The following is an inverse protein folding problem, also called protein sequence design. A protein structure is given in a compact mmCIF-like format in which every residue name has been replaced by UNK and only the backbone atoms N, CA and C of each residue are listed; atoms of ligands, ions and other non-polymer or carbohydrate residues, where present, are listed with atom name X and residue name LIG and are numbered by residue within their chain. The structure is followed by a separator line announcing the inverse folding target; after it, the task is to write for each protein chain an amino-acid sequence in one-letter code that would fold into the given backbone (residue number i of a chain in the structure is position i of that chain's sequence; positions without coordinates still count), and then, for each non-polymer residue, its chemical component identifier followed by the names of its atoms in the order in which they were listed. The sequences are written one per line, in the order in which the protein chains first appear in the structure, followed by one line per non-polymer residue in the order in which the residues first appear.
data_IF_448163138766
#
_entry.id   IF_448163138766
#
_cell.length_a   1.000
_cell.length_b   1.000
_cell.length_c   1.000
_cell.angle_alpha   90.00
_cell.angle_beta   90.00
_cell.angle_gamma   90.00
#
_symmetry.space_group_name_H-M   'P 1'
#
loop_
_entity.id
_entity.type
_entity.pdbx_description
1 polymer ?
#
# COMPACT_ATOMS: atom_id res chain seq x y z
N UNK A 1 8.76 8.52 1.63
CA UNK A 1 9.20 9.85 1.52
C UNK A 1 7.42 10.13 2.15
N UNK A 2 7.61 11.10 3.37
CA UNK A 2 6.21 11.34 3.63
C UNK A 2 5.62 12.54 2.83
N UNK A 3 3.90 12.34 2.37
CA UNK A 3 3.70 13.87 1.65
C UNK A 3 3.78 15.09 2.22
N UNK A 4 4.29 15.62 2.31
CA UNK A 4 4.48 17.18 2.37
C UNK A 4 2.92 18.51 1.96
N UNK A 5 2.58 19.12 2.77
CA UNK A 5 1.19 19.83 2.41
C UNK A 5 1.76 20.57 1.24
N UNK A 6 0.54 20.50 0.22
CA UNK A 6 0.39 21.38 -1.24
C UNK A 6 1.25 20.84 -2.07
N UNK A 7 1.84 18.85 -1.79
CA UNK A 7 2.61 18.40 -2.51
C UNK A 7 1.69 17.63 -3.50
N UNK A 8 1.76 17.93 -5.07
CA UNK A 8 0.93 17.11 -6.02
C UNK A 8 1.54 15.60 -5.51
N UNK A 9 0.64 14.47 -6.30
CA UNK A 9 0.43 12.93 -6.11
C UNK A 9 1.71 13.15 -7.31
N UNK A 10 2.14 13.46 -8.33
CA UNK A 10 2.56 12.88 -9.31
C UNK A 10 4.11 13.46 -8.37
N UNK A 11 4.20 14.47 -7.87
CA UNK A 11 5.56 14.65 -7.01
C UNK A 11 6.04 13.81 -6.03
N UNK A 12 4.92 13.44 -5.21
CA UNK A 12 4.81 12.04 -4.46
C UNK A 12 5.84 10.61 -5.17
N UNK A 13 5.03 10.72 -5.95
CA UNK A 13 5.00 9.68 -6.69
C UNK A 13 6.62 9.21 -7.62
N UNK A 14 7.15 10.55 -8.03
CA UNK A 14 8.12 10.65 -8.53
C UNK A 14 9.31 10.49 -7.56
N UNK A 15 9.59 11.38 -6.31
CA UNK A 15 10.03 11.25 -5.10
C UNK A 15 10.46 9.84 -4.21
N UNK A 16 9.63 9.10 -3.90
CA UNK A 16 9.21 7.95 -3.73
C UNK A 16 9.74 6.70 -4.80
N UNK A 17 9.77 7.34 -6.40
CA UNK A 17 10.11 6.28 -7.38
C UNK A 17 11.51 6.02 -6.88
N UNK A 18 12.49 7.09 -6.74
CA UNK A 18 13.79 7.59 -6.74
C UNK A 18 14.60 6.79 -5.39
N UNK A 19 13.25 6.48 -4.14
CA UNK A 19 13.92 5.71 -3.07
C UNK A 19 13.28 4.48 -3.57
N UNK A 20 12.27 3.89 -4.08
CA UNK A 20 11.98 2.70 -3.99
C UNK A 20 12.33 1.66 -5.05
N UNK A 21 12.96 2.59 -5.81
CA UNK A 21 13.62 1.77 -7.24
C UNK A 21 14.72 1.23 -7.03
N UNK A 22 15.81 2.22 -6.13
CA UNK A 22 17.04 1.71 -5.97
C UNK A 22 16.98 0.84 -4.90
N UNK A 23 16.05 0.22 -4.02
CA UNK A 23 15.89 -0.19 -2.92
C UNK A 23 15.45 -1.59 -3.38
N UNK A 24 14.43 -1.83 -4.40
CA UNK A 24 13.82 -2.87 -4.94
C UNK A 24 15.48 -3.23 -5.60
N UNK A 25 16.01 -2.97 -6.39
CA UNK A 25 17.11 -3.46 -7.23
C UNK A 25 18.09 -3.84 -6.11
N UNK A 26 18.51 -3.14 -4.86
CA UNK A 26 19.22 -3.76 -3.84
C UNK A 26 18.60 -5.09 -3.04
N UNK A 27 17.53 -5.47 -3.08
CA UNK A 27 16.69 -6.44 -2.78
C UNK A 27 17.29 -7.67 -3.74
N UNK A 28 16.60 -7.45 -4.88
CA UNK A 28 17.20 -8.41 -5.91
C UNK A 28 18.64 -9.03 -5.68
N UNK A 29 19.81 -7.99 -5.88
CA UNK A 29 20.83 -8.03 -5.97
C UNK A 29 21.25 -8.99 -5.07
N UNK A 30 20.78 -8.64 -3.42
CA UNK A 30 21.46 -8.92 -2.42
C UNK A 30 20.93 -9.92 -1.14
N UNK A 31 19.27 -10.09 -1.46
CA UNK A 31 18.30 -10.56 -0.54
C UNK A 31 17.85 -11.87 -0.89
N UNK A 32 17.70 -12.69 -0.43
CA UNK A 32 17.22 -14.46 -0.40
C UNK A 32 15.72 -14.29 -0.92
N UNK A 33 15.83 -14.78 -2.44
CA UNK A 33 14.94 -14.77 -3.36
C UNK A 33 13.77 -15.65 -2.39
N UNK A 34 13.64 -16.36 -1.53
CA UNK A 34 12.70 -16.61 -0.98
C UNK A 34 11.77 -15.59 0.66
N UNK A 35 12.98 -14.41 0.37
CA UNK A 35 12.04 -13.16 0.86
C UNK A 35 10.41 -12.45 0.78
N UNK A 36 9.93 -12.18 1.89
CA UNK A 36 8.84 -11.17 1.66
C UNK A 36 9.08 -10.01 1.64
N UNK A 37 8.53 -9.22 1.27
CA UNK A 37 8.90 -7.78 1.28
C UNK A 37 7.39 -6.86 1.63
N UNK A 38 7.04 -6.04 2.51
CA UNK A 38 5.93 -5.78 2.93
C UNK A 38 6.43 -4.08 2.64
N UNK A 39 5.69 -3.42 1.73
CA UNK A 39 5.88 -1.87 1.64
C UNK A 39 5.10 -0.99 2.15
N UNK A 40 5.09 -0.33 3.25
CA UNK A 40 4.01 0.91 4.30
C UNK A 40 4.07 1.59 3.65
N UNK A 41 5.26 2.67 3.12
CA UNK A 41 5.54 3.77 2.75
C UNK A 41 4.15 4.00 1.99
N UNK A 42 3.50 4.97 1.88
CA UNK A 42 2.46 5.75 0.95
C UNK A 42 2.88 6.24 -0.22
N UNK A 43 2.50 6.48 -1.44
CA UNK A 43 1.18 5.48 -1.65
C UNK A 43 1.77 3.75 -1.92
N UNK A 44 1.25 2.68 -1.11
CA UNK A 44 2.14 1.87 -0.37
C UNK A 44 1.98 0.82 -1.79
N UNK A 45 1.02 0.68 -2.61
CA UNK A 45 0.31 -0.50 -3.37
C UNK A 45 1.16 0.46 -4.97
N UNK A 46 1.50 1.69 -5.11
CA UNK A 46 2.28 2.13 -6.23
C UNK A 46 4.00 1.86 -6.13
N UNK A 47 3.87 2.15 -4.78
CA UNK A 47 5.34 1.85 -4.14
C UNK A 47 6.09 0.08 -4.15
N UNK A 48 4.92 -0.54 -3.83
CA UNK A 48 5.31 -1.69 -3.90
C UNK A 48 5.73 -2.32 -5.23
N UNK A 49 4.50 -1.82 -6.41
CA UNK A 49 4.79 -2.12 -7.84
C UNK A 49 5.97 -1.41 -8.24
N UNK A 50 6.44 -0.46 -7.76
CA UNK A 50 8.19 -0.14 -8.10
C UNK A 50 9.18 -0.80 -7.25
N UNK A 51 8.72 -1.13 -6.12
CA UNK A 51 10.19 -1.96 -5.86
C UNK A 51 9.90 -3.50 -6.85
N UNK A 52 9.36 -4.09 -7.18
CA UNK A 52 8.40 -5.36 -7.24
C UNK A 52 9.12 -5.23 -8.91
N UNK A 53 9.51 -4.04 -9.25
CA UNK A 53 9.91 -3.88 -11.46
C UNK A 53 11.09 -3.54 -11.10
N UNK A 54 11.51 -3.30 -9.84
CA UNK A 54 12.97 -3.01 -9.99
C UNK A 54 13.92 -4.87 -9.27
N UNK A 55 12.93 -5.59 -8.91
CA UNK A 55 13.61 -7.27 -8.69
C UNK A 55 13.05 -7.78 -9.07
N UNK A 56 13.46 -7.50 -10.93
CA UNK A 56 12.96 -9.05 -11.68
C UNK A 56 12.96 -10.31 -11.28
N UNK A 57 14.01 -11.00 -10.51
CA UNK A 57 14.37 -12.35 -10.29
C UNK A 57 13.65 -12.39 -8.62
N UNK A 58 12.83 -12.08 -8.46
CA UNK A 58 11.57 -11.94 -6.84
C UNK A 58 10.68 -12.65 -7.41
N UNK A 59 9.63 -13.37 -6.89
CA UNK A 59 8.68 -13.78 -7.43
C UNK A 59 7.97 -12.54 -7.12
N UNK A 60 6.74 -11.99 -7.79
CA UNK A 60 5.73 -10.57 -7.64
C UNK A 60 4.87 -10.89 -6.12
N UNK A 61 4.31 -12.41 -6.36
CA UNK A 61 3.68 -12.82 -5.16
C UNK A 61 4.42 -12.57 -3.60
N UNK A 62 5.51 -12.38 -3.77
CA UNK A 62 5.67 -12.06 -2.40
C UNK A 62 6.22 -10.87 -1.79
N UNK A 63 5.53 -9.89 -3.13
CA UNK A 63 5.36 -7.87 -2.85
C UNK A 63 4.69 -8.00 -2.06
N UNK A 64 3.72 -7.16 -1.08
CA UNK A 64 2.97 -7.24 -0.31
C UNK A 64 2.64 -5.37 0.06
N UNK A 65 1.52 -4.91 -0.03
CA UNK A 65 1.60 -3.92 0.16
C UNK A 65 0.68 -3.37 1.60
N UNK A 66 1.11 -2.43 2.53
CA UNK A 66 -0.08 -2.54 3.69
C UNK A 66 -0.99 -1.65 3.87
N UNK A 67 -2.11 -2.07 3.52
CA UNK A 67 -3.30 -1.53 3.61
C UNK A 67 -4.65 -1.51 4.80
N UNK A 68 -4.17 -1.94 5.66
CA UNK A 68 -4.62 -2.54 6.70
C UNK A 68 -5.64 -1.38 7.58
N UNK A 69 -4.90 -0.39 8.00
CA UNK A 69 -5.71 1.23 8.08
C UNK A 69 -6.59 1.03 7.47
N UNK A 70 -7.00 1.51 5.88
CA UNK A 70 -7.92 1.72 5.25
C UNK A 70 -9.00 1.11 5.82
N UNK A 71 -8.73 -0.10 5.79
CA UNK A 71 -9.36 -1.44 5.92
C UNK A 71 -10.11 -1.03 7.74
N UNK A 72 -9.42 -0.84 8.38
CA UNK A 72 -9.92 -0.76 9.89
C UNK A 72 -10.53 0.44 10.32
N UNK A 73 -10.30 2.02 9.50
CA UNK A 73 -10.69 2.94 9.39
C UNK A 73 -11.72 2.70 8.81
N UNK A 74 -12.53 1.84 7.66
CA UNK A 74 -13.57 2.02 6.93
C UNK A 74 -14.56 1.10 7.78
N UNK A 75 -14.46 0.13 8.36
CA UNK A 75 -14.85 -0.62 9.19
C UNK A 75 -15.30 0.57 10.43
N UNK A 76 -14.49 1.34 11.01
CA UNK A 76 -14.71 1.74 12.05
C UNK A 76 -15.65 2.67 11.68
N UNK A 77 -15.93 3.53 10.64
CA UNK A 77 -16.56 4.23 9.81
C UNK A 77 -17.88 3.94 9.75
N UNK A 78 -17.84 2.76 9.35
CA UNK A 78 -19.13 2.19 9.07
C UNK A 78 -19.70 1.47 9.78
N UNK A 79 -19.07 0.85 11.10
CA UNK A 79 -19.97 1.07 13.15
C UNK A 79 -20.62 2.05 13.30
N UNK A 80 -20.03 3.01 13.25
CA UNK A 80 -20.76 4.26 13.76
C UNK A 80 -21.65 4.92 12.48
N UNK A 81 -21.39 4.68 11.38
CA UNK A 81 -22.89 4.68 10.41
C UNK A 81 -24.24 3.95 10.93
N UNK A 82 -23.76 2.94 10.94
CA UNK A 82 -25.24 1.50 11.22
C UNK A 82 -25.38 1.16 12.48
N UNK A 83 -24.23 1.48 13.61
CA UNK A 83 -24.90 1.53 14.80
C UNK A 83 -24.42 0.05 15.73
N UNK A 84 -23.71 -0.90 14.73
CA UNK A 84 -23.20 -2.29 15.37
C UNK A 84 -22.01 -2.13 15.66
N UNK A 85 -21.76 -2.83 16.13
CA UNK A 85 -20.27 -3.42 16.47
C UNK A 85 -18.95 -3.50 15.52
N UNK A 86 -17.73 -3.35 15.62
CA UNK A 86 -16.98 -3.70 13.90
C UNK A 86 -17.01 -4.97 13.86
N UNK A 87 -16.89 -5.89 15.14
CA UNK A 87 -16.80 -7.59 14.46
C UNK A 87 -17.83 -8.23 14.37
N UNK A 88 -18.90 -7.29 14.09
CA UNK A 88 -20.24 -8.02 13.39
C UNK A 88 -19.94 -7.07 12.03
N UNK A 89 -18.96 -7.05 11.44
CA UNK A 89 -18.70 -6.56 9.66
C UNK A 89 -17.60 -7.31 9.58
N UNK A 90 -18.34 -8.10 8.72
CA UNK A 90 -17.35 -8.86 7.76
C UNK A 90 -17.48 -8.76 6.64
N UNK A 91 -16.33 -9.00 5.65
CA UNK A 91 -16.88 -9.67 4.13
C UNK A 91 -16.45 -8.08 3.12
N UNK A 92 -16.00 -7.39 4.15
CA UNK A 92 -15.65 -5.70 3.74
C UNK A 92 -14.04 -5.62 2.90
N UNK A 93 -14.52 -5.03 1.45
CA UNK A 93 -13.80 -5.26 0.80
C UNK A 93 -13.41 -3.24 0.48
N UNK A 94 -12.20 -2.75 0.08
CA UNK A 94 -11.49 -1.79 -0.10
C UNK A 94 -11.27 -1.34 -1.96
N UNK A 95 -12.17 -0.59 -2.37
CA UNK A 95 -11.54 -0.47 -4.28
C UNK A 95 -10.84 0.80 -4.40
N UNK A 96 -10.11 1.13 -5.38
CA UNK A 96 -10.04 2.08 -5.70
C UNK A 96 -8.15 2.31 -5.20
N UNK A 97 -7.81 3.27 -5.89
CA UNK A 97 -6.38 4.08 -5.34
C UNK A 97 -6.29 4.45 -3.47
N UNK A 98 -5.42 4.01 -3.07
CA UNK A 98 -5.39 4.64 -1.36
C UNK A 98 -5.07 6.36 -1.79
N UNK A 99 -6.55 6.68 -1.24
CA UNK A 99 -7.00 7.79 -1.34
C UNK A 99 -8.14 8.60 -1.01
N UNK A 100 -8.43 9.70 -1.12
CA UNK A 100 -9.79 9.64 -0.10
C UNK A 100 -11.22 9.65 -0.76
N UNK A 101 -10.77 8.75 -2.43
CA UNK A 101 -11.08 8.29 -3.57
C UNK A 101 -11.81 6.55 -3.50
N UNK A 102 -10.85 6.14 -2.46
CA UNK A 102 -11.24 4.94 -2.38
C UNK A 102 -12.55 4.30 -1.86
N UNK A 103 -13.05 3.22 -2.28
CA UNK A 103 -14.63 2.64 -1.78
C UNK A 103 -14.56 1.68 -1.06
N UNK A 104 -14.87 1.95 0.39
CA UNK A 104 -15.75 0.16 0.84
C UNK A 104 -16.83 -0.20 0.29
N UNK A 105 -16.80 -1.73 0.39
CA UNK A 105 -17.72 -2.36 -0.46
C UNK A 105 -17.92 -3.38 0.73
N UNK A 106 -19.68 -3.83 0.95
CA UNK A 106 -19.65 -4.48 1.62
C UNK A 106 -20.33 -5.68 1.10
#
# INVERSE_FOLDING_TARGET
MPRQQGMERADLLSANGGIFGPQGKAINENANKAIKVLVVGNPANTNALIAMSAAPDIDPRQFHAMTRLDHNRALSQLSAKVGVPVTDITKMTIWGNHSTTQYPDI
#
